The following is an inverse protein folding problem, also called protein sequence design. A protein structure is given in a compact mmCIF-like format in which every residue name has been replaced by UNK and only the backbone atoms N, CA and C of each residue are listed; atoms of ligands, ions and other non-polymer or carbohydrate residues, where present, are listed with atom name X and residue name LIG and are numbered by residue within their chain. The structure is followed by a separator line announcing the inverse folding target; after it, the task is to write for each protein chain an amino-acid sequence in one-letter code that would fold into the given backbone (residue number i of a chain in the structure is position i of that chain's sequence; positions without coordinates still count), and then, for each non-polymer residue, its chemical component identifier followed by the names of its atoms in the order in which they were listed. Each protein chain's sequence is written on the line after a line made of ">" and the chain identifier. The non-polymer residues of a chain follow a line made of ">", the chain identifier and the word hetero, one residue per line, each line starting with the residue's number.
data_IF_123297768630
#
_entry.id   IF_123297768630
#
_cell.length_a   1.000
_cell.length_b   1.000
_cell.length_c   1.000
_cell.angle_alpha   90.00
_cell.angle_beta   90.00
_cell.angle_gamma   90.00
#
_symmetry.space_group_name_H-M   'P 1'
#
loop_
_entity.id
_entity.type
_entity.pdbx_description
1 polymer ?
#
# COMPACT_ATOMS: atom_id res chain seq x y z
N UNK A 1 21.12 10.79 -3.54
CA UNK A 1 21.24 9.36 -2.88
C UNK A 1 22.45 8.75 -2.75
N UNK A 2 22.49 8.48 -1.55
CA UNK A 2 23.82 7.99 -1.38
C UNK A 2 23.96 6.36 -1.19
N UNK A 3 25.13 5.74 -1.84
CA UNK A 3 25.43 4.64 -2.69
C UNK A 3 25.18 3.58 -1.49
N UNK A 4 25.12 3.54 -0.31
CA UNK A 4 24.77 3.03 0.80
C UNK A 4 23.86 2.46 1.37
N UNK A 5 22.72 3.78 0.93
CA UNK A 5 21.39 3.81 0.63
C UNK A 5 20.53 3.20 -0.42
N UNK A 6 21.36 3.20 -1.65
CA UNK A 6 20.93 2.48 -2.71
C UNK A 6 20.97 0.77 -2.69
N UNK A 7 22.46 0.45 -1.80
CA UNK A 7 22.53 -0.83 -1.61
C UNK A 7 21.47 -1.68 -0.52
N UNK A 8 21.56 -0.72 0.66
CA UNK A 8 20.34 -0.86 1.35
C UNK A 8 18.97 -1.21 0.89
N UNK A 9 18.71 -0.25 0.05
CA UNK A 9 16.99 -0.37 -0.62
C UNK A 9 17.07 -2.04 -1.72
N UNK A 10 18.32 -1.87 -2.35
CA UNK A 10 18.59 -2.90 -2.99
C UNK A 10 18.44 -4.54 -2.59
N UNK A 11 19.58 -4.61 -1.51
CA UNK A 11 19.22 -5.62 -0.67
C UNK A 11 17.61 -6.17 0.07
N UNK A 12 16.90 -4.89 0.57
CA UNK A 12 15.68 -5.25 1.03
C UNK A 12 14.67 -5.42 -0.05
N UNK A 13 14.66 -5.36 -0.90
CA UNK A 13 13.67 -5.66 -2.28
C UNK A 13 14.02 -6.54 -2.71
N UNK A 14 15.74 -7.40 -3.18
CA UNK A 14 15.64 -8.27 -3.99
C UNK A 14 16.16 -9.77 -2.72
N UNK A 15 16.66 -9.02 -1.66
CA UNK A 15 16.82 -10.31 -0.91
C UNK A 15 16.24 -10.14 0.25
N UNK A 16 15.30 -9.90 1.59
CA UNK A 16 14.98 -9.62 2.08
C UNK A 16 13.49 -9.89 1.97
N UNK A 17 12.87 -8.87 1.25
CA UNK A 17 11.31 -9.10 1.24
C UNK A 17 11.14 -10.75 0.56
N UNK A 18 11.53 -11.09 -0.74
CA UNK A 18 10.97 -12.11 -1.59
C UNK A 18 11.31 -13.71 0.08
N UNK A 19 12.40 -13.42 0.73
CA UNK A 19 12.40 -14.52 1.89
C UNK A 19 11.51 -14.17 2.58
N UNK A 20 10.86 -12.97 3.10
CA UNK A 20 10.30 -12.62 4.31
C UNK A 20 8.62 -12.90 3.75
N UNK A 21 8.64 -12.70 2.44
CA UNK A 21 7.29 -13.69 1.78
C UNK A 21 7.27 -14.65 1.61
N UNK A 22 8.12 -15.38 1.41
CA UNK A 22 7.99 -17.09 0.97
C UNK A 22 7.81 -17.90 2.51
N UNK A 23 8.87 -17.32 3.86
CA UNK A 23 9.00 -17.85 4.55
C UNK A 23 9.00 -17.05 5.89
N UNK A 24 8.45 -16.18 6.05
CA UNK A 24 7.78 -15.53 7.28
C UNK A 24 6.72 -16.32 7.61
N UNK A 25 6.82 -15.80 9.20
CA UNK A 25 6.17 -16.48 9.92
C UNK A 25 4.47 -15.86 9.73
N UNK A 26 3.16 -16.58 9.87
CA UNK A 26 1.81 -16.32 9.43
C UNK A 26 1.43 -14.99 10.32
N UNK A 27 2.13 -14.85 11.58
CA UNK A 27 1.62 -13.87 11.94
C UNK A 27 2.58 -12.82 11.97
N UNK A 28 3.81 -12.64 11.73
CA UNK A 28 4.34 -11.47 11.03
C UNK A 28 3.79 -10.87 9.61
N UNK A 29 3.19 -11.48 8.99
CA UNK A 29 2.46 -11.56 7.69
C UNK A 29 1.10 -10.63 7.90
N UNK A 30 0.31 -10.96 9.29
CA UNK A 30 -1.16 -11.11 9.56
C UNK A 30 -0.75 -9.57 10.25
N UNK A 31 0.74 -8.99 10.79
CA UNK A 31 0.99 -7.57 11.66
C UNK A 31 1.44 -7.33 10.61
N UNK A 32 1.72 -7.62 9.64
CA UNK A 32 1.95 -5.90 8.48
C UNK A 32 0.69 -5.54 7.56
N UNK A 33 -0.65 -6.98 7.25
CA UNK A 33 -1.71 -6.49 6.80
C UNK A 33 -2.64 -5.78 7.76
N UNK A 34 -2.41 -6.25 9.13
CA UNK A 34 -3.16 -5.12 9.58
C UNK A 34 -2.43 -3.99 9.87
N UNK A 35 -1.17 -3.33 10.17
CA UNK A 35 -1.06 -2.27 9.71
C UNK A 35 -1.10 -1.41 8.48
N UNK A 36 -0.86 -2.33 7.72
CA UNK A 36 -1.69 -1.74 5.94
C UNK A 36 -3.06 -1.28 6.12
N UNK A 37 -3.63 -2.21 6.45
CA UNK A 37 -5.52 -2.37 6.68
C UNK A 37 -5.35 -0.84 7.51
N UNK A 38 -5.19 -0.50 8.40
CA UNK A 38 -5.04 0.28 9.48
C UNK A 38 -4.72 1.94 8.42
N UNK A 39 -3.98 2.08 8.32
CA UNK A 39 -3.29 2.89 7.23
C UNK A 39 -4.24 3.17 6.05
N UNK A 40 -5.22 2.39 5.24
CA UNK A 40 -6.21 2.11 4.48
C UNK A 40 -7.69 3.11 5.31
N UNK A 41 -7.64 2.83 6.36
CA UNK A 41 -8.72 3.15 7.49
C UNK A 41 -8.59 4.47 7.81
N UNK A 42 -7.49 5.22 8.09
CA UNK A 42 -6.92 6.42 8.17
C UNK A 42 -6.67 7.63 6.96
N UNK A 43 -7.21 6.95 6.02
CA UNK A 43 -7.03 7.67 4.55
C UNK A 43 -6.06 7.34 3.67
N UNK A 44 -5.41 6.52 3.52
CA UNK A 44 -4.95 5.74 2.56
C UNK A 44 -3.49 6.40 2.00
N UNK A 45 -3.06 5.66 1.56
CA UNK A 45 -1.82 6.82 0.89
C UNK A 45 -1.56 7.09 -0.79
N UNK A 46 -0.93 8.10 -0.54
CA UNK A 46 -1.36 8.93 -2.12
C UNK A 46 -1.12 7.58 -3.22
N UNK A 47 -0.51 6.64 -3.57
CA UNK A 47 -0.50 5.49 -4.47
C UNK A 47 -1.79 4.86 -4.27
N UNK A 48 -2.06 4.80 -3.31
CA UNK A 48 -4.11 4.22 -3.43
C UNK A 48 -5.09 4.97 -3.71
N UNK A 49 -4.72 6.13 -3.37
CA UNK A 49 -5.90 7.19 -3.96
C UNK A 49 -5.70 7.46 -5.83
N UNK A 50 -3.75 7.58 -6.01
CA UNK A 50 -3.68 7.31 -7.43
C UNK A 50 -4.25 5.68 -8.39
N UNK A 51 -4.11 4.69 -7.35
CA UNK A 51 -4.56 3.64 -7.83
C UNK A 51 -6.29 3.44 -8.28
N UNK A 52 -7.01 4.29 -7.31
CA UNK A 52 -8.43 4.39 -7.17
C UNK A 52 -9.26 5.39 -8.10
N UNK A 53 -8.24 6.38 -8.85
CA UNK A 53 -8.23 6.87 -10.27
C UNK A 53 -8.83 5.98 -11.15
N UNK A 54 -7.96 5.36 -11.31
CA UNK A 54 -7.77 4.07 -12.62
C UNK A 54 -8.71 3.12 -12.10
N UNK A 55 -9.31 2.77 -11.37
CA UNK A 55 -10.40 1.55 -10.63
C UNK A 55 -10.96 2.12 -9.77
N UNK A 56 -11.99 2.90 -9.74
CA UNK A 56 -12.93 3.58 -8.79
C UNK A 56 -13.63 2.24 -8.50
N UNK A 57 -14.07 1.24 -9.39
CA UNK A 57 -14.52 0.10 -8.71
C UNK A 57 -13.89 -1.08 -7.34
N UNK A 58 -12.96 -0.23 -7.03
CA UNK A 58 -12.29 -1.15 -6.00
C UNK A 58 -12.48 -0.29 -4.57
N UNK A 59 -13.13 1.04 -4.74
CA UNK A 59 -13.59 1.26 -3.35
C UNK A 59 -14.65 0.67 -2.40
N UNK A 60 -13.82 0.32 -1.32
CA UNK A 60 -14.59 -0.39 -0.71
C UNK A 60 -15.53 0.44 0.23
N UNK A 61 -14.44 1.35 1.26
CA UNK A 61 -14.17 2.12 2.50
C UNK A 61 -14.90 3.26 1.95
N UNK A 62 -15.56 3.87 3.51
CA UNK A 62 -16.76 5.19 3.16
C UNK A 62 -15.73 6.14 2.57
N UNK A 63 -14.66 6.25 3.02
CA UNK A 63 -13.69 7.61 2.48
C UNK A 63 -13.51 7.51 1.06
N UNK A 64 -13.05 5.77 0.67
CA UNK A 64 -12.94 5.87 -0.60
C UNK A 64 -13.78 6.21 -1.71
N UNK A 65 -14.89 5.84 -1.10
CA UNK A 65 -16.03 5.97 -1.96
C UNK A 65 -16.20 8.11 -2.00
N UNK A 66 -16.36 8.45 -1.24
CA UNK A 66 -16.09 9.76 -0.94
C UNK A 66 -15.27 10.35 -1.90
N UNK A 67 -13.68 9.98 -1.72
CA UNK A 67 -12.75 10.31 -2.79
C UNK A 67 -13.25 10.15 -4.34
N UNK A 68 -13.80 8.80 -4.81
CA UNK A 68 -14.20 8.37 -5.99
C UNK A 68 -15.60 9.26 -6.04
N UNK A 69 -16.36 9.82 -5.67
CA UNK A 69 -17.20 10.82 -5.82
C UNK A 69 -17.13 11.83 -6.08
N UNK A 70 -16.20 12.51 -5.52
CA UNK A 70 -15.57 13.84 -5.80
C UNK A 70 -14.84 13.78 -7.06
N UNK A 71 -13.92 13.00 -7.52
CA UNK A 71 -13.82 13.16 -8.85
C UNK A 71 -14.07 12.99 -9.85
N UNK A 72 -15.44 12.10 -9.90
CA UNK A 72 -16.82 11.96 -10.79
C UNK A 72 -17.44 13.09 -11.43
N UNK A 73 -17.51 14.05 -9.90
CA UNK A 73 -17.96 15.61 -10.08
C UNK A 73 -17.25 16.67 -10.38
N UNK A 74 -15.98 16.45 -10.83
CA UNK A 74 -14.59 16.91 -11.04
C UNK A 74 -14.42 17.18 -12.84
N UNK A 75 -15.20 15.93 -13.10
CA UNK A 75 -15.04 15.53 -14.64
C UNK A 75 -16.44 16.52 -14.89
#
# INVERSE_FOLDING_TARGET
>A
MNWKIRLRLWWFDYIHFPIWHRFGSKDSHREVEESLRKRREEGGCSMWRDYLKDHPETAKYGWEKEFVKEMENEK
#
